data_IF_208091122008
#
_entry.id   IF_208091122008
#
_cell.length_a   1.000
_cell.length_b   1.000
_cell.length_c   1.000
_cell.angle_alpha   90.00
_cell.angle_beta   90.00
_cell.angle_gamma   90.00
#
_symmetry.space_group_name_H-M   'P 1'
#
loop_
_entity.id
_entity.type
_entity.pdbx_description
1 polymer ?
#
# COMPACT_ATOMS: atom_id res chain seq x y z
N UNK A 1 3.11 0.36 5.15
CA UNK A 1 3.27 0.21 6.43
C UNK A 1 4.83 0.35 6.89
N UNK A 2 5.72 -1.04 6.25
CA UNK A 2 6.85 -1.30 6.87
C UNK A 2 7.63 -0.33 6.63
N UNK A 3 7.58 0.59 5.97
CA UNK A 3 8.41 1.99 5.62
C UNK A 3 8.04 3.00 6.43
N UNK A 4 6.90 2.91 6.89
CA UNK A 4 6.64 4.21 7.97
C UNK A 4 7.60 3.84 9.09
N UNK A 5 7.27 2.14 9.82
CA UNK A 5 7.95 1.82 10.58
C UNK A 5 9.22 2.73 11.05
N UNK A 6 10.08 2.35 9.46
CA UNK A 6 11.37 2.10 9.51
C UNK A 6 12.16 3.60 9.29
N UNK A 7 11.03 4.85 9.05
CA UNK A 7 11.30 5.89 9.06
C UNK A 7 11.08 6.44 10.64
N UNK A 8 10.22 6.29 11.47
CA UNK A 8 9.83 6.20 13.30
C UNK A 8 10.83 6.58 13.95
N UNK A 9 11.24 4.81 13.11
CA UNK A 9 12.48 4.37 14.10
C UNK A 9 14.27 5.15 14.39
N UNK A 10 14.29 6.33 12.91
CA UNK A 10 15.02 6.80 13.13
C UNK A 10 14.95 8.09 13.51
N UNK A 11 14.00 8.43 14.21
CA UNK A 11 13.45 9.76 14.82
C UNK A 11 13.28 9.71 16.20
N UNK A 12 13.32 10.74 16.53
CA UNK A 12 13.36 11.30 18.11
C UNK A 12 11.78 11.38 18.34
N UNK A 13 11.22 10.56 19.72
CA UNK A 13 10.21 10.62 19.84
C UNK A 13 9.25 11.79 19.80
N UNK A 14 9.61 12.95 19.78
CA UNK A 14 8.73 14.04 20.17
C UNK A 14 8.46 14.41 18.18
N UNK A 15 9.28 14.03 16.98
CA UNK A 15 8.94 14.13 16.19
C UNK A 15 7.49 13.09 14.85
N UNK A 16 7.97 11.69 16.26
CA UNK A 16 7.14 10.90 15.37
C UNK A 16 5.98 10.57 14.41
N UNK A 17 5.46 12.01 15.83
CA UNK A 17 3.57 11.82 15.13
C UNK A 17 3.52 13.01 14.44
N UNK A 18 4.35 14.17 14.45
CA UNK A 18 4.80 15.49 13.21
C UNK A 18 4.87 14.59 11.66
N UNK A 19 5.97 13.98 11.84
CA UNK A 19 6.05 13.29 10.59
C UNK A 19 5.24 12.10 9.88
N UNK A 20 4.46 11.13 11.05
CA UNK A 20 3.51 10.21 10.55
C UNK A 20 2.44 10.77 10.23
N UNK A 21 2.01 12.06 10.56
CA UNK A 21 1.07 13.01 10.01
C UNK A 21 1.45 13.39 8.47
N UNK A 22 2.64 14.05 8.42
CA UNK A 22 2.87 14.49 7.33
C UNK A 22 3.01 13.70 5.94
N UNK A 23 3.61 12.52 6.74
CA UNK A 23 3.76 11.09 5.21
C UNK A 23 2.29 10.45 5.10
N UNK A 24 1.60 10.58 6.00
CA UNK A 24 -0.25 10.20 5.47
C UNK A 24 -1.09 11.35 4.63
N UNK A 25 -0.81 12.89 4.96
CA UNK A 25 -1.09 13.75 4.58
C UNK A 25 -0.81 14.08 3.03
N UNK A 26 0.60 13.30 2.76
CA UNK A 26 1.12 13.32 1.43
C UNK A 26 0.52 12.53 0.55
N UNK A 27 0.48 11.07 1.19
CA UNK A 27 -0.43 10.29 0.77
C UNK A 27 -1.50 10.30 0.24
N UNK A 28 -2.83 10.60 0.96
CA UNK A 28 -3.92 10.76 1.23
C UNK A 28 -4.70 11.86 0.26
N UNK A 29 -3.85 13.47 -0.28
CA UNK A 29 -3.89 14.32 -0.87
C UNK A 29 -3.65 14.06 -1.91
N UNK A 30 -2.93 13.27 -2.00
CA UNK A 30 -2.63 12.87 -3.38
C UNK A 30 -3.17 12.50 -4.65
N UNK A 31 -3.47 13.28 -5.78
CA UNK A 31 -3.94 12.91 -6.86
C UNK A 31 -3.75 11.69 -8.34
N UNK A 32 -2.43 12.28 -8.35
CA UNK A 32 -1.51 10.64 -8.81
C UNK A 32 -0.08 10.78 -8.30
N UNK A 33 0.62 9.65 -8.91
CA UNK A 33 2.03 8.96 -8.37
C UNK A 33 2.91 10.20 -8.42
N UNK A 34 3.23 10.86 -9.38
CA UNK A 34 3.81 12.09 -9.69
C UNK A 34 3.68 13.23 -8.09
N UNK A 35 2.69 13.21 -8.34
CA UNK A 35 1.83 14.27 -7.46
C UNK A 35 2.35 13.77 -5.94
N UNK A 36 1.90 12.89 -5.42
CA UNK A 36 2.56 11.89 -4.61
C UNK A 36 3.84 11.62 -4.31
N UNK A 37 4.84 11.44 -5.07
CA UNK A 37 6.29 11.33 -5.03
C UNK A 37 6.63 12.75 -4.73
N UNK A 38 6.21 13.99 -5.14
CA UNK A 38 6.65 15.01 -5.28
C UNK A 38 6.46 15.34 -3.71
N UNK A 39 5.53 15.46 -3.40
CA UNK A 39 4.63 15.47 -1.72
C UNK A 39 5.60 14.82 -0.47
N UNK A 40 5.64 13.35 -0.76
CA UNK A 40 6.75 12.76 -0.54
C UNK A 40 8.37 13.37 -0.02
N UNK A 41 8.85 13.30 -1.34
CA UNK A 41 10.66 14.23 -1.78
C UNK A 41 10.31 15.91 -0.91
N UNK A 42 9.43 16.39 -1.26
CA UNK A 42 9.12 17.72 -0.27
C UNK A 42 9.28 17.63 1.43
N UNK A 43 8.71 16.65 1.78
CA UNK A 43 9.06 15.68 3.31
C UNK A 43 10.63 15.36 3.41
N UNK A 44 11.20 14.92 2.21
CA UNK A 44 12.34 14.35 2.39
C UNK A 44 13.39 15.19 2.83
N UNK A 45 13.50 16.40 2.17
CA UNK A 45 13.68 17.77 2.13
C UNK A 45 13.90 18.08 3.49
N UNK A 46 12.36 18.40 3.75
CA UNK A 46 12.13 19.03 5.62
C UNK A 46 13.11 17.81 6.69
N UNK A 47 12.89 16.66 6.07
CA UNK A 47 14.21 15.86 6.92
C UNK A 47 15.39 16.14 7.23
N UNK A 48 15.81 16.34 6.26
CA UNK A 48 17.09 16.12 5.80
C UNK A 48 18.15 17.62 6.26
N UNK A 49 16.52 19.00 6.37
CA UNK A 49 17.40 20.78 6.59
C UNK A 49 16.95 20.29 8.22
N UNK A 50 15.87 19.66 8.45
CA UNK A 50 15.85 19.24 10.25
C UNK A 50 17.43 18.40 10.75
N UNK A 51 17.79 18.07 10.12
CA UNK A 51 19.30 16.96 10.80
C UNK A 51 18.50 16.12 10.76
N UNK A 52 17.71 15.36 10.57
CA UNK A 52 17.35 14.24 10.34
C UNK A 52 17.66 13.00 8.90
N UNK A 53 19.14 13.33 8.59
CA UNK A 53 19.83 12.41 7.46
C UNK A 53 19.27 11.42 7.21
N UNK A 54 19.33 11.01 7.86
CA UNK A 54 19.09 8.89 8.09
C UNK A 54 17.55 8.32 7.90
N UNK A 55 16.69 9.15 8.55
CA UNK A 55 15.63 9.10 8.30
C UNK A 55 14.93 9.61 6.66
N UNK A 56 15.90 11.09 6.40
CA UNK A 56 15.29 11.22 5.26
C UNK A 56 15.97 10.55 3.75
N UNK A 57 17.05 9.45 4.05
CA UNK A 57 17.48 8.61 3.35
C UNK A 57 16.51 7.26 3.25
N UNK A 58 16.54 7.20 4.01
CA UNK A 58 15.52 5.99 4.65
C UNK A 58 14.15 5.72 3.59
N UNK A 59 13.22 7.13 3.77
CA UNK A 59 12.49 7.67 2.89
C UNK A 59 12.62 7.77 1.47
N UNK A 60 14.06 8.48 0.97
CA UNK A 60 14.06 8.64 -0.41
C UNK A 60 14.21 6.99 -1.18
N UNK A 61 14.94 6.47 -0.83
CA UNK A 61 15.47 5.18 -1.01
C UNK A 61 14.07 4.12 -1.71
N UNK A 62 12.70 4.61 -1.29
CA UNK A 62 11.60 3.99 -1.78
C UNK A 62 10.84 4.65 -2.48
N UNK A 63 11.03 6.20 -2.68
CA UNK A 63 9.41 6.79 -3.14
C UNK A 63 8.45 6.22 -4.25
N UNK A 64 9.47 5.55 -5.60
CA UNK A 64 8.61 4.84 -6.44
C UNK A 64 7.31 3.86 -5.99
N UNK A 65 8.37 2.99 -5.10
CA UNK A 65 7.49 2.31 -4.59
C UNK A 65 6.49 2.58 -3.21
N UNK A 66 6.26 3.30 -2.85
CA UNK A 66 5.54 4.24 -2.15
C UNK A 66 4.09 4.58 -2.81
N UNK A 67 4.09 5.19 -3.90
CA UNK A 67 3.45 6.09 -4.94
C UNK A 67 2.61 4.78 -5.65
N UNK A 68 3.20 3.66 -5.84
CA UNK A 68 2.43 2.75 -6.98
C UNK A 68 1.05 2.46 -6.70
N UNK A 69 0.66 2.92 -5.01
CA UNK A 69 -0.55 2.66 -4.94
C UNK A 69 -2.09 3.58 -5.25
N UNK A 70 -1.18 4.63 -5.54
CA UNK A 70 -1.77 5.93 -6.28
C UNK A 70 -2.56 5.93 -7.68
N UNK A 71 -2.01 4.44 -8.88
CA UNK A 71 -2.47 4.51 -10.05
C UNK A 71 -3.98 4.14 -9.41
N UNK A 72 -4.52 3.35 -9.15
CA UNK A 72 -6.21 2.63 -8.39
C UNK A 72 -6.47 3.58 -7.73
N UNK A 73 -8.00 3.27 -8.21
CA UNK A 73 -9.20 4.00 -7.67
C UNK A 73 -9.21 4.37 -5.95
N UNK A 74 -9.38 5.71 -5.78
CA UNK A 74 -9.25 6.46 -4.02
C UNK A 74 -9.60 5.84 -2.92
N UNK A 75 -11.27 4.90 -3.34
CA UNK A 75 -11.56 4.52 -2.36
C UNK A 75 -10.96 3.40 -2.35
N UNK A 76 -10.21 2.59 -2.29
CA UNK A 76 -9.47 1.67 -2.03
C UNK A 76 -7.78 1.47 -2.21
N UNK A 77 -6.97 2.75 -1.92
CA UNK A 77 -6.15 3.00 -1.55
C UNK A 77 -5.55 2.73 -0.06
N UNK A 78 -6.21 3.20 0.64
CA UNK A 78 -6.41 2.99 1.76
C UNK A 78 -5.84 1.13 2.39
N UNK A 79 -6.57 0.92 2.09
CA UNK A 79 -6.72 -0.09 2.10
C UNK A 79 -5.32 -1.19 1.70
N UNK A 80 -5.22 -1.22 0.61
CA UNK A 80 -4.11 -1.47 0.03
C UNK A 80 -2.67 -1.30 0.23
N UNK A 81 -2.77 0.24 0.57
CA UNK A 81 -0.98 0.55 0.98
C UNK A 81 -1.11 0.19 2.89
N UNK A 82 -2.05 -1.24 3.11
CA UNK A 82 -2.04 -1.31 4.55
C UNK A 82 -1.23 -3.11 4.12
N UNK A 83 -0.59 -3.64 5.02
CA UNK A 83 -0.40 -4.84 5.13
C UNK A 83 -1.00 -5.53 5.84
N UNK A 84 -1.88 -5.11 6.16
CA UNK A 84 -3.18 -5.62 7.43
C UNK A 84 -3.34 -7.70 6.70
N UNK A 85 -4.39 -6.95 5.80
CA UNK A 85 -4.79 -8.65 5.12
C UNK A 85 -3.82 -9.11 5.15
N UNK A 86 -2.08 -9.30 4.31
CA UNK A 86 -1.23 -10.07 4.15
C UNK A 86 -0.55 -10.89 5.29
N UNK A 87 -0.75 -9.99 6.65
CA UNK A 87 -0.26 -10.17 7.70
C UNK A 87 -1.33 -11.03 8.78
N UNK A 88 -2.66 -10.86 8.47
CA UNK A 88 -3.21 -12.03 9.14
C UNK A 88 -3.45 -13.00 8.28
N UNK A 89 -3.49 -13.21 7.24
CA UNK A 89 -3.70 -14.59 6.45
C UNK A 89 -2.36 -15.15 6.62
N UNK A 90 -1.33 -14.60 6.88
CA UNK A 90 0.51 -15.60 6.81
C UNK A 90 0.31 -15.66 8.29
N UNK A 91 -0.38 -15.12 9.11
CA UNK A 91 -0.47 -15.45 10.82
C UNK A 91 -1.51 -16.62 10.39
N UNK A 92 -2.40 -16.63 10.11
CA UNK A 92 -3.33 -17.79 10.21
C UNK A 92 -2.58 -19.09 9.47
N UNK A 93 -2.05 -18.89 8.52
CA UNK A 93 -1.74 -19.91 7.91
C UNK A 93 -0.01 -20.89 8.88
N UNK A 94 0.24 -19.43 9.36
CA UNK A 94 1.20 -19.72 10.84
C UNK A 94 0.65 -20.90 11.71
N UNK A 95 -0.44 -19.91 12.39
CA UNK A 95 -1.07 -21.25 13.19
C UNK A 95 -1.69 -22.59 12.88
N UNK A 96 -2.08 -22.45 11.50
CA UNK A 96 -2.59 -24.00 11.15
C UNK A 96 -1.40 -24.86 10.93
N UNK A 97 -0.10 -24.14 10.61
CA UNK A 97 0.87 -25.18 10.02
C UNK A 97 1.61 -25.64 10.99
N UNK A 98 1.59 -24.60 12.51
CA UNK A 98 2.05 -24.87 14.08
C UNK A 98 1.58 -26.41 14.69
N UNK A 99 0.12 -26.51 14.66
CA UNK A 99 -0.50 -27.63 14.84
C UNK A 99 -0.19 -29.20 14.50
N UNK A 100 -0.11 -28.92 12.92
CA UNK A 100 0.33 -30.00 12.33
C UNK A 100 1.30 -30.99 12.77
N UNK A 101 2.73 -30.49 13.14
CA UNK A 101 3.67 -30.87 13.55
C UNK A 101 4.63 -31.24 12.03
N UNK A 102 4.55 -32.07 11.44
CA UNK A 102 5.14 -33.02 9.94
C UNK A 102 3.71 -33.06 9.47
N UNK A 103 3.78 -32.38 7.87
CA UNK A 103 3.33 -32.52 6.71
C UNK A 103 3.96 -34.31 5.98
N UNK A 104 2.96 -34.77 5.78
CA UNK A 104 3.01 -36.13 4.95
C UNK A 104 3.82 -36.16 3.98
N UNK A 105 3.68 -34.83 3.16
CA UNK A 105 4.16 -34.40 1.99
C UNK A 105 4.53 -32.85 1.71
N UNK A 106 4.46 -32.21 0.43
CA UNK A 106 4.86 -30.46 0.23
C UNK A 106 3.46 -30.79 -0.29
N UNK A 107 2.56 -31.62 -1.10
CA UNK A 107 1.78 -31.36 -1.34
C UNK A 107 0.54 -31.27 -0.46
N UNK A 108 0.41 -31.97 0.86
CA UNK A 108 -0.30 -31.71 1.27
C UNK A 108 -0.59 -30.27 2.31
N UNK A 109 0.90 -29.99 2.45
CA UNK A 109 0.97 -28.30 2.87
C UNK A 109 0.80 -27.49 2.44
N UNK A 110 1.09 -27.14 0.81
CA UNK A 110 0.52 -26.72 -0.02
C UNK A 110 -1.02 -26.91 -0.21
N UNK A 111 -1.67 -27.69 -0.41
CA UNK A 111 -3.02 -28.09 0.27
C UNK A 111 -3.69 -26.72 1.31
N UNK A 112 -2.68 -27.09 2.25
CA UNK A 112 -3.96 -26.42 3.60
C UNK A 112 -3.53 -25.53 3.67
N UNK A 113 -2.27 -24.73 3.07
CA UNK A 113 -2.20 -23.05 2.63
C UNK A 113 -3.15 -22.56 1.96
N UNK A 114 -3.43 -23.16 0.65
CA UNK A 114 -4.15 -22.68 -0.56
C UNK A 114 -5.80 -23.08 0.19
N UNK A 115 -6.45 -23.47 0.91
CA UNK A 115 -7.60 -23.69 1.53
C UNK A 115 -7.26 -22.43 2.87
N UNK A 116 -6.19 -22.48 3.60
CA UNK A 116 -6.43 -20.83 4.39
C UNK A 116 -6.78 -19.72 3.67
N UNK A 117 -6.05 -19.61 3.16
CA UNK A 117 -5.51 -18.51 1.77
C UNK A 117 -7.03 -18.13 1.00
N UNK A 118 -7.80 -19.16 0.28
CA UNK A 118 -9.00 -19.37 -0.02
C UNK A 118 -9.72 -18.85 1.03
N UNK A 119 -10.08 -19.49 2.11
CA UNK A 119 -11.45 -18.89 2.47
C UNK A 119 -10.87 -17.58 3.63
N UNK A 120 -9.95 -16.79 4.06
CA UNK A 120 -10.12 -15.96 4.35
C UNK A 120 -9.92 -14.31 3.17
N UNK A 121 -9.04 -14.99 2.21
CA UNK A 121 -9.55 -13.74 1.01
C UNK A 121 -10.48 -14.38 0.87
N UNK A 122 -11.50 -15.07 0.04
CA UNK A 122 -12.61 -15.30 -0.30
C UNK A 122 -13.81 -14.93 0.37
N UNK A 123 -13.69 -15.17 2.20
CA UNK A 123 -14.48 -14.81 2.92
C UNK A 123 -14.45 -13.15 3.60
N UNK A 124 -13.42 -12.88 4.01
CA UNK A 124 -12.78 -11.86 4.73
C UNK A 124 -12.67 -10.77 4.09
N UNK A 125 -12.58 -10.82 2.25
CA UNK A 125 -12.38 -9.50 1.82
C UNK A 125 -13.86 -8.94 1.02
N UNK A 126 -14.87 -10.00 1.49
CA UNK A 126 -15.77 -9.10 1.10
C UNK A 126 -16.69 -7.46 1.48
N UNK A 127 -15.84 -7.49 2.18
CA UNK A 127 -16.02 -5.77 2.20
C UNK A 127 -15.86 -4.66 0.64
N UNK A 128 -14.40 -5.15 -0.12
CA UNK A 128 -13.91 -4.56 -1.40
C UNK A 128 -15.26 -4.68 -2.25
N UNK A 129 -16.26 -3.91 -2.56
CA UNK A 129 -16.71 -3.71 -3.56
C UNK A 129 -16.43 -2.89 -4.67
N UNK A 130 -16.20 -3.39 -5.76
CA UNK A 130 -15.80 -2.59 -7.02
C UNK A 130 -17.08 -2.50 -7.46
N UNK A 131 -17.28 -1.05 -7.50
CA UNK A 131 -18.37 -0.79 -8.68
C UNK A 131 -18.00 -1.25 -10.12
N UNK A 132 -18.84 -0.93 -11.00
CA UNK A 132 -18.53 -0.93 -12.67
C UNK A 132 -17.44 0.42 -13.16
N UNK A 133 -17.40 1.21 -12.83
CA UNK A 133 -16.19 2.24 -13.63
C UNK A 133 -14.56 2.06 -12.32
N UNK A 134 -14.86 1.21 -10.63
CA UNK A 134 -13.15 0.89 -10.40
C UNK A 134 -13.16 -0.30 -11.41
N UNK A 135 -14.09 -0.74 -12.22
CA UNK A 135 -13.20 -2.24 -13.10
C UNK A 135 -13.06 -1.77 -14.13
N UNK A 136 -13.68 -0.68 -14.74
CA UNK A 136 -13.23 0.17 -16.11
C UNK A 136 -11.80 0.59 -16.16
N UNK A 137 -11.69 1.15 -14.76
CA UNK A 137 -10.43 1.72 -14.45
C UNK A 137 -8.77 1.07 -13.91
N UNK A 138 -9.71 0.14 -13.15
CA UNK A 138 -8.45 -1.81 -13.21
C UNK A 138 -7.89 -2.14 -14.42
N UNK A 139 -9.09 -2.38 -15.69
CA UNK A 139 -8.63 -2.70 -16.74
C UNK A 139 -7.75 -2.25 -17.94
N UNK A 140 -8.03 -0.14 -17.43
CA UNK A 140 -7.23 0.42 -18.35
C UNK A 140 -5.88 0.43 -17.56
N UNK A 141 -5.64 -0.07 -16.44
CA UNK A 141 -4.50 -0.39 -15.46
C UNK A 141 -3.88 -1.33 -16.15
N UNK A 142 -4.51 -2.35 -16.59
CA UNK A 142 -3.94 -3.25 -16.96
C UNK A 142 -3.52 -3.61 -18.29
N UNK A 143 -4.08 -2.82 -19.11
CA UNK A 143 -3.61 -3.16 -20.62
C UNK A 143 -2.98 -1.66 -21.00
N UNK A 144 -2.68 -0.54 -19.82
CA UNK A 144 -1.76 0.46 -19.85
C UNK A 144 -2.74 1.32 -21.04
N UNK A 145 -4.08 1.43 -20.82
CA UNK A 145 -4.61 2.26 -21.76
C UNK A 145 -4.12 3.83 -21.52
N UNK A 146 -4.10 4.98 -22.01
CA UNK A 146 -4.14 5.95 -21.51
C UNK A 146 -5.32 6.86 -21.00
N UNK A 147 -5.87 7.42 -20.25
CA UNK A 147 -6.61 8.39 -19.45
C UNK A 147 -7.23 9.31 -20.93
N UNK A 148 -8.44 9.28 -21.22
CA UNK A 148 -9.28 10.07 -22.08
C UNK A 148 -8.81 11.61 -22.08
N UNK A 149 -8.49 12.73 -22.06
CA UNK A 149 -8.16 13.84 -22.00
C UNK A 149 -9.68 14.31 -21.63
N UNK A 150 -10.48 14.74 -20.80
CA UNK A 150 -11.28 15.88 -20.48
C UNK A 150 -11.54 16.49 -21.49
N UNK A 151 -12.59 16.17 -22.52
CA UNK A 151 -13.10 17.26 -23.62
C UNK A 151 -13.85 18.23 -23.10
N UNK A 152 -13.02 19.44 -22.83
CA UNK A 152 -13.49 20.89 -22.83
C UNK A 152 -14.80 21.05 -23.77
N UNK A 153 -16.26 20.60 -23.01
CA UNK A 153 -17.23 20.92 -23.68
C UNK A 153 -17.44 22.10 -23.89
N UNK A 154 -16.74 22.56 -24.51
CA UNK A 154 -17.33 23.64 -25.48
C UNK A 154 -18.71 23.65 -25.88
N UNK A 155 -19.27 24.04 -25.12
CA UNK A 155 -20.85 24.70 -25.32
C UNK A 155 -20.66 26.25 -25.99
N UNK A 156 -21.02 26.04 -27.32
CA UNK A 156 -21.03 27.38 -28.20
C UNK A 156 -22.58 27.20 -28.47
#
# INVERSE_FOLDING_TARGET
MHRLRNLLAKLPERERERVKLAYWQALDDAISERDGKQRLQALVDQLDQGGFTAAARCLADDLDALVVHLRYPPRHRRRWRSTNLLERSLGEVKRRTKVMGRFPGEDSCLTLVWAVLDLLITHETNGIRFTELDRQRLNRVKYHEPEPIPEEVTAA
#
